data_IF_727667047769
#
_entry.id   IF_727667047769
#
_cell.length_a   1.000
_cell.length_b   1.000
_cell.length_c   1.000
_cell.angle_alpha   90.00
_cell.angle_beta   90.00
_cell.angle_gamma   90.00
#
_symmetry.space_group_name_H-M   'P 1'
#
loop_
_entity.id
_entity.type
_entity.pdbx_description
1 polymer ?
#
# COMPACT_ATOMS: atom_id res chain seq x y z
N UNK A 1 -20.29 12.12 8.88
CA UNK A 1 -19.69 11.15 8.31
C UNK A 1 -19.61 11.37 6.77
N UNK A 2 -18.03 10.90 5.99
CA UNK A 2 -18.04 11.09 4.15
C UNK A 2 -19.30 10.75 3.14
N UNK A 3 -19.83 10.98 2.90
CA UNK A 3 -20.27 11.03 1.42
C UNK A 3 -19.85 10.68 0.01
N UNK A 4 -20.61 9.91 -0.52
CA UNK A 4 -20.07 8.95 -1.47
C UNK A 4 -18.61 7.92 -1.83
N UNK A 5 -18.43 7.21 -0.75
CA UNK A 5 -17.64 7.03 -1.20
C UNK A 5 -17.42 5.20 -1.93
N UNK A 6 -18.85 5.56 -2.24
CA UNK A 6 -18.68 4.30 -3.54
C UNK A 6 -18.75 4.63 -4.83
N UNK A 7 -18.27 5.97 -4.88
CA UNK A 7 -18.09 6.48 -6.46
C UNK A 7 -16.64 6.39 -6.59
N UNK A 8 -16.34 5.16 -7.03
CA UNK A 8 -14.49 5.06 -7.18
C UNK A 8 -14.38 5.35 -8.71
N UNK A 9 -13.03 6.24 -8.45
CA UNK A 9 -12.58 6.36 -9.82
C UNK A 9 -12.05 5.28 -10.83
N UNK A 10 -11.56 4.17 -10.31
CA UNK A 10 -10.57 3.20 -10.91
C UNK A 10 -11.16 2.80 -11.93
N UNK A 11 -9.97 2.04 -12.62
CA UNK A 11 -10.65 1.11 -14.30
C UNK A 11 -11.12 0.00 -13.81
N UNK A 12 -12.39 0.22 -14.62
CA UNK A 12 -13.18 -1.74 -14.90
C UNK A 12 -11.93 -2.80 -14.50
N UNK A 13 -11.97 -3.66 -13.95
CA UNK A 13 -10.98 -4.63 -13.65
C UNK A 13 -9.77 -4.36 -12.29
N UNK A 14 -10.00 -3.12 -12.15
CA UNK A 14 -8.79 -3.04 -11.05
C UNK A 14 -8.68 -3.67 -9.76
N UNK A 15 -7.69 -4.09 -9.59
CA UNK A 15 -7.89 -5.15 -8.33
C UNK A 15 -7.83 -4.38 -7.02
N UNK A 16 -7.01 -3.09 -7.22
CA UNK A 16 -7.40 -2.33 -5.73
C UNK A 16 -8.73 -2.30 -5.03
N UNK A 17 -10.04 -2.80 -6.16
CA UNK A 17 -11.23 -2.73 -5.02
C UNK A 17 -11.55 -4.09 -4.48
N UNK A 18 -10.54 -5.29 -5.21
CA UNK A 18 -10.77 -6.14 -4.01
C UNK A 18 -9.25 -6.01 -2.46
N UNK A 19 -8.71 -5.32 -2.51
CA UNK A 19 -8.17 -5.00 -1.36
C UNK A 19 -8.39 -3.77 -0.32
N UNK A 20 -9.55 -2.76 -1.03
CA UNK A 20 -10.34 -2.06 -0.57
C UNK A 20 -11.95 -2.73 -0.08
N UNK A 21 -12.35 -3.82 -0.60
CA UNK A 21 -13.18 -4.65 -0.32
C UNK A 21 -12.65 -5.63 1.39
N UNK A 22 -11.67 -5.87 1.00
CA UNK A 22 -10.70 -6.66 2.51
C UNK A 22 -10.42 -5.80 3.51
N UNK A 23 -9.99 -4.66 3.62
CA UNK A 23 -9.83 -3.32 4.13
C UNK A 23 -11.07 -3.19 5.40
N UNK A 24 -12.27 -2.74 4.25
CA UNK A 24 -13.32 -2.42 4.49
C UNK A 24 -13.90 -3.45 5.54
N UNK A 25 -13.91 -5.04 5.16
CA UNK A 25 -14.61 -6.22 6.05
C UNK A 25 -13.78 -5.92 7.13
N UNK A 26 -12.74 -6.36 7.33
CA UNK A 26 -11.64 -6.32 8.35
C UNK A 26 -11.84 -5.20 9.63
N UNK A 27 -12.23 -4.17 9.10
CA UNK A 27 -12.20 -2.64 10.19
C UNK A 27 -13.98 -2.77 10.48
N UNK A 28 -14.75 -3.63 9.98
CA UNK A 28 -16.18 -4.24 10.41
C UNK A 28 -15.98 -5.64 11.25
N UNK A 29 -15.30 -6.61 10.58
CA UNK A 29 -15.50 -7.60 11.49
C UNK A 29 -14.28 -7.67 13.29
N UNK A 30 -13.39 -6.57 13.34
CA UNK A 30 -12.62 -6.54 13.97
C UNK A 30 -13.30 -5.63 15.12
N UNK A 31 -13.91 -4.84 14.98
CA UNK A 31 -14.61 -3.83 15.79
C UNK A 31 -14.18 -2.57 15.80
N UNK A 32 -13.27 -1.96 14.75
CA UNK A 32 -12.45 -1.18 14.80
C UNK A 32 -13.41 0.07 14.15
N UNK A 33 -13.47 0.80 15.25
CA UNK A 33 -14.29 2.03 14.70
C UNK A 33 -13.45 3.52 13.96
N UNK A 34 -14.74 3.83 12.95
CA UNK A 34 -14.09 4.68 11.98
C UNK A 34 -13.60 5.68 12.74
N UNK A 35 -14.09 5.57 14.15
CA UNK A 35 -13.34 7.31 14.56
C UNK A 35 -11.92 7.11 15.19
N UNK A 36 -11.46 5.74 15.49
CA UNK A 36 -10.38 5.36 15.69
C UNK A 36 -9.29 4.66 14.93
N UNK A 37 -9.90 4.79 13.88
CA UNK A 37 -8.94 4.65 12.57
C UNK A 37 -8.83 5.69 11.62
N UNK A 38 -7.27 6.10 11.14
CA UNK A 38 -6.59 7.03 10.33
C UNK A 38 -6.09 6.03 9.17
N UNK A 39 -6.51 6.47 8.09
CA UNK A 39 -6.05 6.06 6.38
C UNK A 39 -5.11 7.01 5.96
N UNK A 40 -4.16 6.88 6.10
CA UNK A 40 -2.94 7.47 5.27
C UNK A 40 -2.18 7.20 3.90
N UNK A 41 -2.47 7.87 2.86
CA UNK A 41 -1.90 7.66 2.01
C UNK A 41 -1.01 8.84 0.85
N UNK A 42 -1.17 8.50 -0.58
CA UNK A 42 -0.86 10.02 -0.88
C UNK A 42 -0.86 9.50 -2.57
N UNK A 43 -0.36 10.18 -3.36
CA UNK A 43 -0.29 10.04 -5.16
C UNK A 43 0.15 8.97 -5.25
N UNK A 44 -1.19 8.24 -6.13
CA UNK A 44 -1.24 7.21 -7.30
C UNK A 44 -3.06 6.66 -6.91
N UNK A 45 -2.71 5.48 -7.98
CA UNK A 45 -4.47 5.17 -8.13
C UNK A 45 -4.72 4.15 -6.51
N UNK A 46 -3.67 3.57 -6.36
CA UNK A 46 -3.79 3.25 -4.91
C UNK A 46 -4.16 4.24 -3.70
N UNK A 47 -2.98 5.58 -3.87
CA UNK A 47 -3.59 6.44 -2.93
C UNK A 47 -4.62 6.99 -2.69
N UNK A 48 -5.47 6.94 -3.82
CA UNK A 48 -7.19 7.39 -3.85
C UNK A 48 -7.94 6.47 -2.72
N UNK A 49 -7.13 5.30 -2.61
CA UNK A 49 -8.12 4.41 -1.32
C UNK A 49 -8.75 4.79 -0.30
N UNK A 50 -7.68 5.77 -0.05
CA UNK A 50 -8.25 6.88 1.95
C UNK A 50 -9.63 7.47 1.11
N UNK A 51 -9.71 7.74 0.37
CA UNK A 51 -11.39 8.55 0.00
C UNK A 51 -12.42 7.47 -0.02
N UNK A 52 -11.95 6.55 -0.10
CA UNK A 52 -13.08 5.59 -0.15
C UNK A 52 -12.93 4.24 0.66
N UNK A 53 -12.63 4.90 2.54
CA UNK A 53 -12.53 4.03 3.52
C UNK A 53 -13.41 5.31 4.50
N UNK A 54 -14.47 4.73 5.46
CA UNK A 54 -14.97 5.48 6.02
C UNK A 54 -14.44 5.85 7.15
N UNK A 55 -13.45 6.80 7.44
CA UNK A 55 -12.52 7.00 8.67
C UNK A 55 -11.76 8.12 8.48
N UNK A 56 -11.08 8.38 9.49
CA UNK A 56 -9.94 9.78 9.12
C UNK A 56 -9.21 9.31 8.15
N UNK A 57 -8.95 10.22 7.55
CA UNK A 57 -8.15 10.17 6.37
C UNK A 57 -7.38 11.34 6.09
N UNK A 58 -6.06 11.16 5.50
CA UNK A 58 -5.15 12.18 5.00
C UNK A 58 -4.32 11.52 3.56
N UNK A 59 -4.70 11.71 2.80
CA UNK A 59 -4.04 12.14 1.12
C UNK A 59 -2.86 12.92 1.37
N UNK A 60 -1.72 12.61 1.57
CA UNK A 60 -0.13 13.25 1.58
C UNK A 60 0.31 13.60 0.41
N UNK A 61 1.69 14.09 0.89
CA UNK A 61 2.42 14.50 -0.54
C UNK A 61 3.04 13.32 -0.79
N UNK A 62 3.35 12.64 -1.85
CA UNK A 62 3.80 11.61 -2.49
C UNK A 62 5.43 11.31 -1.73
N UNK A 63 5.73 9.86 -1.45
CA UNK A 63 6.53 9.51 -0.31
C UNK A 63 6.64 10.00 0.76
N UNK A 64 5.82 10.91 1.30
CA UNK A 64 5.66 11.34 2.67
C UNK A 64 4.69 10.97 3.90
N UNK A 65 3.99 10.14 3.44
CA UNK A 65 2.77 9.82 4.30
C UNK A 65 3.92 8.72 5.76
N UNK A 66 5.00 8.04 5.16
CA UNK A 66 5.69 7.58 6.29
C UNK A 66 6.31 8.76 7.91
N UNK A 67 6.68 9.65 7.10
CA UNK A 67 7.26 10.67 8.37
C UNK A 67 5.58 11.22 8.78
N UNK A 68 4.10 11.40 7.90
CA UNK A 68 3.62 12.08 8.32
C UNK A 68 2.64 11.27 9.49
N UNK A 69 2.54 9.49 9.00
CA UNK A 69 2.21 8.70 10.03
C UNK A 69 2.51 8.75 11.68
N UNK A 70 4.15 8.68 11.45
CA UNK A 70 4.53 8.69 12.41
C UNK A 70 4.27 9.87 13.22
N UNK A 71 4.10 11.09 12.81
CA UNK A 71 3.57 12.06 13.69
C UNK A 71 2.15 11.66 13.85
N UNK A 72 1.01 11.30 13.22
CA UNK A 72 -0.21 10.94 13.66
C UNK A 72 0.32 9.81 15.23
N UNK A 73 0.90 8.99 14.83
CA UNK A 73 0.98 7.57 15.92
C UNK A 73 1.41 8.55 17.22
N UNK A 74 2.21 8.63 16.78
CA UNK A 74 3.09 9.59 18.02
C UNK A 74 2.52 10.26 18.96
N UNK A 75 1.64 10.95 18.08
CA UNK A 75 0.71 12.46 18.98
C UNK A 75 -1.23 11.63 19.34
N UNK A 76 -1.43 10.56 19.16
CA UNK A 76 -2.14 9.47 19.50
C UNK A 76 -1.42 8.06 19.07
N UNK A 77 -1.34 7.39 20.09
CA UNK A 77 -0.55 5.82 19.93
C UNK A 77 -2.21 4.90 19.74
N UNK A 78 -3.20 5.63 20.64
CA UNK A 78 -4.49 4.51 20.62
C UNK A 78 -5.25 4.64 19.33
N UNK A 79 -4.80 5.36 18.05
CA UNK A 79 -5.21 4.82 17.00
C UNK A 79 -4.88 4.34 16.34
N UNK A 80 -5.87 2.90 15.35
CA UNK A 80 -5.37 2.66 14.38
C UNK A 80 -4.56 3.16 13.05
N UNK A 81 -3.79 3.12 13.15
CA UNK A 81 -3.38 4.02 11.65
C UNK A 81 -2.67 2.82 10.46
N UNK A 82 -3.48 2.75 9.12
CA UNK A 82 -3.03 2.32 8.32
C UNK A 82 -3.10 3.05 7.08
N UNK A 83 -1.27 2.53 6.89
CA UNK A 83 -1.05 3.45 5.34
C UNK A 83 -1.20 2.16 3.89
N UNK A 84 -1.47 3.09 3.18
CA UNK A 84 -1.59 2.19 1.96
C UNK A 84 -1.03 3.20 0.46
N UNK A 85 -0.44 2.48 -0.14
CA UNK A 85 0.25 2.85 -1.65
C UNK A 85 0.56 2.10 -2.63
N UNK A 86 1.25 2.56 -3.24
CA UNK A 86 1.51 1.86 -4.93
C UNK A 86 3.32 1.30 -4.56
N UNK A 87 3.75 0.28 -4.92
CA UNK A 87 5.15 -0.80 -4.80
C UNK A 87 6.30 0.89 -5.57
N UNK A 88 6.07 1.47 -6.39
CA UNK A 88 6.56 2.96 -6.58
C UNK A 88 6.90 3.44 -5.12
N UNK A 89 5.63 4.14 -4.91
CA UNK A 89 5.64 5.36 -3.67
C UNK A 89 6.64 4.70 -2.16
N UNK A 90 7.35 3.49 -2.33
CA UNK A 90 8.07 2.85 -1.23
C UNK A 90 9.53 2.12 -1.62
N UNK A 91 8.93 1.71 -2.93
CA UNK A 91 10.59 1.19 -3.27
C UNK A 91 11.83 1.75 -4.17
N UNK A 92 11.05 3.33 -4.40
CA UNK A 92 11.86 4.37 -4.88
C UNK A 92 12.17 5.48 -3.97
N UNK A 93 11.63 6.69 -4.04
CA UNK A 93 11.75 7.99 -3.48
C UNK A 93 11.52 8.03 -1.69
N UNK A 94 10.86 6.77 -1.18
CA UNK A 94 10.12 7.28 -0.17
C UNK A 94 10.67 5.82 0.73
N UNK A 95 11.92 4.80 -0.15
CA UNK A 95 12.91 4.00 0.52
C UNK A 95 13.44 4.28 1.87
N UNK A 96 14.07 5.64 1.99
CA UNK A 96 14.90 5.77 2.83
C UNK A 96 14.28 6.15 4.69
N UNK A 97 12.49 6.44 3.84
CA UNK A 97 11.60 6.50 4.97
C UNK A 97 10.94 5.04 5.69
N UNK A 98 11.32 3.69 4.49
CA UNK A 98 10.29 2.82 5.11
C UNK A 98 11.41 2.10 5.76
N UNK A 99 12.26 2.26 5.65
CA UNK A 99 13.79 1.26 6.21
C UNK A 99 14.02 1.73 7.41
N UNK A 100 14.00 3.63 7.71
CA UNK A 100 13.66 4.02 9.12
C UNK A 100 12.31 3.47 9.83
N UNK A 101 11.39 3.54 9.16
CA UNK A 101 10.15 3.08 9.51
C UNK A 101 10.11 1.56 10.34
N UNK A 102 11.06 0.51 9.35
CA UNK A 102 11.25 -0.96 10.28
C UNK A 102 12.23 -0.78 11.19
N UNK A 103 12.92 0.22 11.15
CA UNK A 103 14.06 0.13 12.34
C UNK A 103 13.35 0.66 13.36
N UNK A 104 12.13 1.59 13.12
CA UNK A 104 11.45 2.55 14.42
C UNK A 104 10.33 1.12 15.16
N UNK A 105 9.97 0.63 14.08
CA UNK A 105 8.95 -0.63 14.12
C UNK A 105 7.57 -0.24 14.94
N UNK A 106 7.28 1.11 15.05
CA UNK A 106 6.12 1.84 15.55
C UNK A 106 4.26 0.96 15.03
N UNK A 107 3.50 0.86 15.76
CA UNK A 107 2.56 0.16 15.43
C UNK A 107 1.64 0.79 14.25
N UNK A 108 2.49 1.05 13.08
CA UNK A 108 1.74 1.11 11.81
C UNK A 108 0.99 -0.24 10.80
N UNK A 109 -0.25 -0.32 10.18
CA UNK A 109 -0.57 -1.11 9.00
C UNK A 109 -0.06 -0.27 8.32
N UNK A 110 0.95 -1.52 7.34
CA UNK A 110 1.37 -0.55 5.99
C UNK A 110 1.45 -1.40 4.76
N UNK A 111 0.27 -1.70 3.69
CA UNK A 111 -0.07 -2.29 2.60
C UNK A 111 0.55 -1.45 1.50
N UNK A 112 0.93 -2.11 0.89
CA UNK A 112 1.90 -1.72 -0.72
C UNK A 112 0.93 -2.99 -1.83
N UNK A 113 0.43 -1.70 -2.55
CA UNK A 113 -0.63 -2.19 -3.76
C UNK A 113 0.34 -2.51 -4.74
N UNK A 114 1.34 -3.32 -4.75
CA UNK A 114 2.26 -3.73 -5.98
C UNK A 114 1.85 -4.21 -7.16
N UNK A 115 1.40 -2.63 -8.41
CA UNK A 115 1.11 -3.41 -9.34
C UNK A 115 2.10 -3.00 -10.55
N UNK A 116 3.52 -3.11 -10.37
CA UNK A 116 5.01 -3.18 -10.70
C UNK A 116 4.83 -2.25 -11.72
N UNK A 117 4.08 -1.12 -11.74
CA UNK A 117 4.09 -0.15 -12.29
C UNK A 117 3.29 1.78 -12.03
N UNK A 118 3.45 2.78 -12.31
CA UNK A 118 3.44 3.93 -12.42
C UNK A 118 2.08 4.17 -13.14
N UNK A 119 0.88 3.51 -12.85
CA UNK A 119 -0.43 3.53 -13.37
C UNK A 119 -0.89 4.88 -13.60
N UNK A 120 -0.84 5.66 -12.59
CA UNK A 120 -1.34 7.00 -12.14
C UNK A 120 -0.82 8.00 -13.34
N UNK A 121 0.31 8.01 -13.53
CA UNK A 121 1.24 8.71 -14.47
C UNK A 121 1.38 7.88 -16.01
N UNK A 122 0.71 6.77 -16.11
CA UNK A 122 0.36 6.17 -17.75
C UNK A 122 1.19 4.99 -18.21
N UNK A 123 1.66 4.49 -17.19
CA UNK A 123 2.53 3.32 -17.21
C UNK A 123 4.15 3.01 -16.65
N UNK A 124 4.90 4.35 -16.56
CA UNK A 124 6.03 4.14 -16.26
C UNK A 124 6.56 2.67 -15.87
N UNK A 125 7.85 2.87 -15.70
CA UNK A 125 8.98 1.29 -14.92
C UNK A 125 9.05 1.59 -13.35
N UNK A 126 8.59 1.04 -12.35
CA UNK A 126 8.55 0.86 -10.77
C UNK A 126 9.69 -0.14 -10.41
N UNK A 127 10.21 0.09 -9.36
CA UNK A 127 11.14 -0.29 -8.52
C UNK A 127 10.87 -2.50 -8.47
N UNK A 128 9.81 -2.51 -8.68
CA UNK A 128 9.02 -3.77 -8.93
C UNK A 128 8.78 -4.66 -10.24
N UNK A 129 9.15 -3.15 -11.32
CA UNK A 129 9.01 -3.93 -12.74
C UNK A 129 9.58 -5.18 -12.79
N UNK A 130 9.63 -5.97 -13.54
CA UNK A 130 10.38 -7.34 -13.91
C UNK A 130 11.44 -6.63 -14.88
N UNK A 131 12.67 -7.33 -14.60
CA UNK A 131 13.52 -7.21 -15.51
C UNK A 131 13.36 -7.26 -16.90
N UNK A 132 13.56 -6.83 -18.15
CA UNK A 132 13.18 -6.94 -19.43
C UNK A 132 11.74 -6.74 -20.25
N UNK A 133 10.81 -6.46 -19.06
CA UNK A 133 9.98 -5.73 -19.18
C UNK A 133 9.88 -3.99 -20.36
N UNK A 134 8.64 -4.04 -21.08
CA UNK A 134 8.82 -3.16 -21.80
C UNK A 134 7.56 -1.83 -21.17
N UNK A 135 7.61 -0.84 -20.97
CA UNK A 135 6.79 0.28 -20.41
C UNK A 135 6.52 1.60 -21.34
N UNK A 136 5.66 2.26 -20.60
CA UNK A 136 5.99 3.50 -21.74
C UNK A 136 7.00 4.11 -21.55
N UNK A 137 7.40 4.23 -20.32
CA UNK A 137 8.97 5.08 -20.05
C UNK A 137 10.23 3.93 -20.34
N UNK A 138 9.98 2.82 -21.01
CA UNK A 138 11.23 1.98 -20.79
C UNK A 138 10.86 0.96 -22.30
N UNK A 139 10.51 2.13 -23.69
CA UNK A 139 10.14 1.01 -24.51
C UNK A 139 10.98 -0.24 -25.00
N UNK A 140 12.26 -0.18 -24.63
CA UNK A 140 13.40 -1.28 -25.48
C UNK A 140 12.91 -2.56 -24.21
N UNK A 141 13.23 -2.22 -22.97
CA UNK A 141 13.24 -3.19 -21.76
C UNK A 141 13.82 -2.43 -20.47
N UNK A 142 12.90 -2.75 -19.10
CA UNK A 142 13.55 -2.24 -18.45
C UNK A 142 14.63 -3.01 -17.96
N UNK A 143 16.33 -2.07 -17.78
CA UNK A 143 17.38 -2.78 -17.40
C UNK A 143 17.68 -2.73 -16.10
N UNK A 144 17.03 -2.98 -15.19
CA UNK A 144 17.12 -2.56 -13.74
C UNK A 144 16.60 -3.99 -12.96
N UNK A 145 17.33 -4.92 -12.28
CA UNK A 145 16.98 -5.77 -11.47
C UNK A 145 15.41 -5.87 -10.39
N UNK A 146 14.48 -6.51 -10.35
CA UNK A 146 13.44 -5.11 -9.18
C UNK A 146 14.19 -5.76 -8.23
N UNK A 147 13.42 -4.91 -6.86
CA UNK A 147 13.54 -5.35 -5.28
C UNK A 147 12.64 -6.45 -5.25
N UNK A 148 13.36 -7.00 -4.36
CA UNK A 148 12.53 -8.17 -4.06
C UNK A 148 11.83 -7.58 -2.07
N UNK A 149 11.02 -6.55 -2.32
CA UNK A 149 9.99 -6.36 -1.14
C UNK A 149 10.09 -6.93 0.16
N UNK A 150 10.25 -7.95 0.16
CA UNK A 150 9.94 -8.53 1.76
C UNK A 150 11.74 -8.99 1.64
N UNK A 151 12.78 -9.34 1.20
CA UNK A 151 14.15 -9.22 1.25
C UNK A 151 14.54 -7.80 1.90
N UNK A 152 14.05 -6.66 1.39
CA UNK A 152 14.30 -5.49 1.22
C UNK A 152 14.09 -5.22 3.20
N UNK A 153 12.87 -5.52 3.34
CA UNK A 153 11.81 -5.22 4.36
C UNK A 153 12.74 -6.08 5.75
N UNK A 154 13.09 -7.31 5.43
CA UNK A 154 14.20 -8.12 6.40
C UNK A 154 14.92 -7.30 6.60
N UNK A 155 15.92 -6.91 5.73
CA UNK A 155 17.44 -6.26 5.54
C UNK A 155 17.17 -5.60 6.25
N UNK A 156 15.64 -4.03 6.32
CA UNK A 156 16.24 -3.27 6.98
C UNK A 156 15.86 -3.49 8.81
N UNK A 157 15.41 -4.93 9.06
CA UNK A 157 15.00 -4.79 10.08
C UNK A 157 13.37 -4.63 10.79
N UNK A 158 12.37 -5.09 9.51
CA UNK A 158 10.81 -5.01 9.78
C UNK A 158 11.28 -6.12 11.33
N UNK A 159 9.79 -6.19 11.87
CA UNK A 159 9.38 -7.58 12.34
C UNK A 159 8.47 -8.29 11.87
N UNK A 160 7.55 -7.60 11.17
CA UNK A 160 6.34 -8.27 10.01
C UNK A 160 7.09 -7.63 8.79
N UNK A 161 6.98 -8.75 7.84
CA UNK A 161 6.93 -8.47 6.42
C UNK A 161 6.28 -9.71 5.71
N UNK A 162 5.46 -9.33 4.87
CA UNK A 162 5.05 -10.55 4.05
C UNK A 162 4.92 -10.21 2.45
N UNK A 163 4.80 -11.24 1.34
CA UNK A 163 4.31 -10.58 0.37
C UNK A 163 3.13 -12.10 -0.33
N UNK A 164 2.08 -11.76 -0.46
CA UNK A 164 0.93 -11.93 -1.26
C UNK A 164 0.55 -11.62 -2.43
N UNK A 165 0.25 -12.44 -3.56
CA UNK A 165 -0.54 -12.64 -4.94
C UNK A 165 -2.18 -11.98 -4.46
N UNK A 166 -2.70 -11.19 -4.36
CA UNK A 166 -3.91 -10.94 -4.59
C UNK A 166 -5.06 -11.87 -5.59
N UNK A 167 -4.76 -12.64 -6.53
CA UNK A 167 -5.43 -13.86 -7.11
C UNK A 167 -5.98 -14.70 -6.05
N UNK A 168 -4.82 -15.11 -5.27
CA UNK A 168 -5.65 -15.70 -3.31
C UNK A 168 -6.39 -14.66 -2.93
N UNK A 169 -8.02 -14.68 -3.31
CA UNK A 169 -8.65 -13.96 -2.36
C UNK A 169 -8.59 -13.93 -1.07
N UNK A 170 -8.83 -15.56 -0.57
CA UNK A 170 -8.98 -15.75 1.14
C UNK A 170 -7.56 -15.56 1.00
N UNK A 171 -6.77 -15.75 0.89
CA UNK A 171 -5.10 -15.87 1.21
C UNK A 171 -4.46 -13.83 1.70
N UNK A 172 -5.25 -13.66 0.79
CA UNK A 172 -4.79 -11.68 1.08
C UNK A 172 -5.97 -11.28 1.65
N UNK A 173 -7.06 -11.64 2.27
CA UNK A 173 -7.66 -11.20 2.76
C UNK A 173 -7.46 -11.55 4.33
N UNK A 174 -6.39 -12.16 4.43
CA UNK A 174 -6.40 -13.24 6.04
C UNK A 174 -4.90 -12.44 6.41
N UNK A 175 -3.82 -12.11 4.62
CA UNK A 175 -2.72 -11.56 5.25
C UNK A 175 -2.90 -9.76 5.81
N UNK A 176 -4.29 -9.56 5.45
CA UNK A 176 -4.72 -7.94 5.67
C UNK A 176 -4.88 -7.89 7.21
N UNK A 177 -6.00 -8.77 7.73
CA UNK A 177 -5.89 -8.98 9.10
C UNK A 177 -5.15 -9.29 9.66
N UNK A 178 -4.18 -9.81 9.09
CA UNK A 178 -2.92 -10.38 9.92
C UNK A 178 -2.09 -9.06 10.20
N UNK A 179 -2.05 -8.41 9.38
CA UNK A 179 -0.85 -7.16 9.20
C UNK A 179 -1.55 -6.23 10.26
N UNK A 180 -3.34 -5.97 9.92
CA UNK A 180 -4.28 -4.72 10.73
C UNK A 180 -3.80 -5.09 12.27
N UNK A 181 -3.82 -6.73 12.32
CA UNK A 181 -3.82 -7.45 13.79
C UNK A 181 -2.53 -6.84 14.67
N UNK A 182 -1.37 -6.47 13.82
CA UNK A 182 -0.29 -6.47 14.32
C UNK A 182 -0.07 -5.38 15.62
N UNK A 183 0.95 -5.33 16.30
CA UNK A 183 0.81 -4.41 17.59
C UNK A 183 1.95 -3.56 17.56
N UNK A 184 2.84 -3.66 15.75
CA UNK A 184 3.99 -2.98 15.58
C UNK A 184 4.21 -2.73 14.34
N UNK A 185 5.14 -2.28 13.29
CA UNK A 185 5.02 -1.78 11.80
C UNK A 185 4.75 -3.24 11.16
N UNK A 186 3.74 -3.05 10.54
CA UNK A 186 3.50 -4.58 10.08
C UNK A 186 3.44 -3.89 7.93
N UNK A 187 4.65 -4.59 7.40
CA UNK A 187 4.77 -4.52 6.21
C UNK A 187 4.01 -5.74 5.47
N UNK A 188 3.06 -5.33 4.50
CA UNK A 188 2.27 -6.49 3.33
C UNK A 188 2.60 -5.90 2.59
N UNK A 189 3.52 -6.06 1.57
CA UNK A 189 3.20 -6.57 -0.07
C UNK A 189 2.56 -6.92 -0.56
N UNK A 190 1.41 -6.38 -1.55
CA UNK A 190 0.29 -7.22 -1.64
C UNK A 190 0.39 -6.97 -3.29
N UNK A 191 0.58 -7.82 -3.90
CA UNK A 191 0.75 -8.33 -5.52
C UNK A 191 -0.42 -7.89 -6.53
N UNK A 192 -0.41 -7.13 -7.49
CA UNK A 192 -1.66 -6.99 -8.05
C UNK A 192 -1.80 -6.69 -9.76
N UNK A 193 -2.80 -7.22 -9.75
CA UNK A 193 -3.32 -6.55 -11.57
C UNK A 193 -4.04 -4.90 -11.55
N UNK A 194 -3.08 -4.25 -12.78
CA UNK A 194 -3.19 -3.03 -13.75
C UNK A 194 -4.26 -3.57 -14.85
N UNK A 195 -5.48 -3.95 -14.76
CA UNK A 195 -5.67 -3.68 -16.13
C UNK A 195 -5.22 -2.75 -17.20
N UNK A 196 -5.00 -1.42 -17.17
CA UNK A 196 -4.41 -0.85 -17.92
C UNK A 196 -3.34 -0.43 -18.13
N UNK A 197 -2.16 -0.86 -17.89
CA UNK A 197 -0.96 -0.57 -17.79
C UNK A 197 0.22 -1.98 -17.97
N UNK A 198 -0.11 -3.09 -16.78
CA UNK A 198 0.43 -4.04 -16.59
C UNK A 198 -0.40 -5.37 -17.42
N UNK A 199 0.58 -5.89 -18.47
CA UNK A 199 -0.02 -6.82 -19.61
C UNK A 199 0.83 -8.04 -19.54
N UNK A 200 1.97 -8.55 -18.67
CA UNK A 200 2.90 -9.79 -18.17
C UNK A 200 2.28 -10.06 -16.85
#
# INVERSE_FOLDING_TARGET
MRKDLNNIQWCPGCWDYLILGAIRKWLEELWIASKDTVIVSGIGCSGKISQYINAYAAETLHWRSLPFWTGVKLANPNLKVICIWGDWDWYWIGLGHFMHACRRNIDITYLVLDNENYALTTGQTSPTTPHGIKTKSSKLWNPSNPFNPVKLAESAGCSFTREIDSKNIVAMREAIKEAIMHEWFAHLNIKQACPSWKFW
#
